data_IF_331956441617
#
_entry.id   IF_331956441617
#
_cell.length_a   1.000
_cell.length_b   1.000
_cell.length_c   1.000
_cell.angle_alpha   90.00
_cell.angle_beta   90.00
_cell.angle_gamma   90.00
#
_symmetry.space_group_name_H-M   'P 1'
#
loop_
_entity.id
_entity.type
_entity.pdbx_description
1 polymer ?
#
# COMPACT_ATOMS: atom_id res chain seq x y z
N UNK A 1 16.26 13.22 0.06
CA UNK A 1 17.63 12.55 0.56
C UNK A 1 16.97 11.57 -0.95
N UNK A 2 18.42 10.86 -1.60
CA UNK A 2 18.25 10.51 -2.72
C UNK A 2 18.68 9.15 -2.04
N UNK A 3 18.86 7.74 -2.25
CA UNK A 3 18.81 6.61 -2.22
C UNK A 3 19.16 5.58 -3.43
N UNK A 4 19.86 5.52 -4.03
CA UNK A 4 20.52 4.95 -4.72
C UNK A 4 19.67 3.42 -5.69
N UNK A 5 19.61 3.85 -6.62
CA UNK A 5 19.15 2.14 -7.31
C UNK A 5 20.11 0.94 -6.18
N UNK A 6 18.78 0.22 -6.09
CA UNK A 6 19.42 -1.42 -5.56
C UNK A 6 18.65 -2.65 -6.15
N UNK A 7 19.88 -2.84 -6.48
CA UNK A 7 20.14 -4.34 -7.24
C UNK A 7 19.22 -5.26 -6.81
N UNK A 8 18.00 -5.98 -7.37
CA UNK A 8 17.40 -6.70 -6.92
C UNK A 8 17.83 -8.22 -6.82
N UNK A 9 18.92 -8.78 -7.47
CA UNK A 9 19.50 -9.99 -7.45
C UNK A 9 19.90 -10.64 -6.22
N UNK A 10 19.24 -11.57 -5.93
CA UNK A 10 19.49 -12.33 -4.28
C UNK A 10 18.26 -12.11 -3.16
N UNK A 11 17.51 -11.26 -3.70
CA UNK A 11 16.62 -10.71 -2.45
C UNK A 11 15.28 -11.81 -2.21
N UNK A 12 14.81 -11.47 -1.02
CA UNK A 12 13.52 -12.25 -0.70
C UNK A 12 12.55 -11.55 -1.06
N UNK A 13 11.29 -11.91 -1.91
CA UNK A 13 9.94 -10.73 -2.15
C UNK A 13 9.75 -9.99 -1.32
N UNK A 14 9.88 -10.21 0.19
CA UNK A 14 9.79 -9.25 0.86
C UNK A 14 10.33 -8.25 0.55
N UNK A 15 12.02 -7.81 0.73
CA UNK A 15 12.90 -6.83 0.57
C UNK A 15 12.54 -6.04 -0.97
N UNK A 16 12.44 -7.69 -2.22
CA UNK A 16 11.90 -6.45 -3.07
C UNK A 16 10.37 -5.48 -3.02
N UNK A 17 9.37 -6.11 -1.98
CA UNK A 17 8.54 -5.77 -1.79
C UNK A 17 8.39 -4.16 -1.12
N UNK A 18 9.20 -4.16 0.12
CA UNK A 18 9.62 -3.29 0.71
C UNK A 18 10.62 -1.93 -0.26
N UNK A 19 11.47 -1.71 -1.06
CA UNK A 19 11.68 -1.06 -1.95
C UNK A 19 11.25 -1.08 -2.61
N UNK A 20 9.97 -1.46 -3.37
CA UNK A 20 8.90 -0.43 -4.31
C UNK A 20 8.24 0.27 -3.67
N UNK A 21 7.47 -0.26 -2.48
CA UNK A 21 7.09 0.64 -1.54
C UNK A 21 7.93 2.13 -1.21
N UNK A 22 8.59 1.95 -1.17
CA UNK A 22 9.74 3.35 -0.52
C UNK A 22 10.21 4.01 -2.19
N UNK A 23 10.32 3.66 -3.16
CA UNK A 23 9.93 3.92 -4.60
C UNK A 23 8.91 4.54 -4.91
N UNK A 24 7.47 3.92 -4.60
CA UNK A 24 6.47 4.96 -4.74
C UNK A 24 6.36 5.93 -3.80
N UNK A 25 7.05 6.48 -2.41
CA UNK A 25 6.75 6.95 -2.15
C UNK A 25 7.70 7.98 -2.04
N UNK A 26 8.52 8.07 -2.50
CA UNK A 26 10.17 8.98 -3.14
C UNK A 26 9.43 9.35 -5.09
N UNK A 27 8.93 8.59 -5.46
CA UNK A 27 8.37 9.02 -6.73
C UNK A 27 7.04 9.71 -6.24
N UNK A 28 5.99 9.79 -5.37
CA UNK A 28 4.92 10.56 -5.27
C UNK A 28 6.33 11.81 -4.83
N UNK A 29 6.97 12.22 -3.45
CA UNK A 29 7.62 13.23 -3.06
C UNK A 29 8.47 14.32 -4.39
N UNK A 30 8.99 13.73 -4.84
CA UNK A 30 9.81 13.78 -5.93
C UNK A 30 9.18 14.39 -7.17
N UNK A 31 7.92 14.08 -7.47
CA UNK A 31 6.75 14.55 -8.61
C UNK A 31 6.38 16.08 -7.86
N UNK A 32 5.51 15.54 -6.99
CA UNK A 32 4.82 16.93 -6.42
C UNK A 32 5.87 17.95 -5.06
N UNK A 33 6.40 17.82 -5.59
CA UNK A 33 7.97 19.14 -3.96
C UNK A 33 7.84 20.12 -4.89
N UNK A 34 8.11 20.28 -5.87
CA UNK A 34 7.75 21.68 -7.06
C UNK A 34 6.34 22.00 -7.71
N UNK A 35 5.25 21.81 -7.29
CA UNK A 35 5.20 22.14 -8.83
C UNK A 35 3.60 22.90 -7.78
N UNK A 36 3.21 24.23 -8.06
CA UNK A 36 2.45 25.33 -7.68
C UNK A 36 0.77 24.39 -7.79
N UNK A 37 0.43 23.27 -8.05
CA UNK A 37 -0.52 22.66 -9.02
C UNK A 37 -1.80 22.03 -7.43
N UNK A 38 -3.17 22.51 -8.16
CA UNK A 38 -3.96 22.25 -7.14
C UNK A 38 -4.40 21.30 -6.14
N UNK A 39 -5.19 21.36 -5.23
CA UNK A 39 -5.38 20.71 -4.34
C UNK A 39 -6.52 19.16 -5.08
N UNK A 40 -6.93 19.27 -6.36
CA UNK A 40 -7.27 18.31 -6.76
C UNK A 40 -6.08 17.63 -7.28
N UNK A 41 -5.01 17.93 -8.04
CA UNK A 41 -3.98 16.74 -8.76
C UNK A 41 -3.08 16.06 -7.43
N UNK A 42 -2.93 16.73 -6.57
CA UNK A 42 -2.95 15.88 -5.26
C UNK A 42 -3.14 15.13 -4.28
N UNK A 43 -4.49 15.38 -4.92
CA UNK A 43 -5.88 13.85 -4.61
C UNK A 43 -5.75 12.89 -5.68
N UNK A 44 -5.42 13.17 -7.00
CA UNK A 44 -5.43 12.28 -8.30
C UNK A 44 -3.96 11.16 -8.20
N UNK A 45 -3.02 12.44 -7.51
CA UNK A 45 -1.54 11.28 -7.34
C UNK A 45 -1.50 10.36 -6.20
N UNK A 46 -2.32 10.61 -5.05
CA UNK A 46 -2.88 10.19 -3.74
C UNK A 46 -3.50 8.69 -4.15
N UNK A 47 -4.28 8.81 -5.01
CA UNK A 47 -4.96 7.85 -5.35
C UNK A 47 -4.20 6.35 -6.50
N UNK A 48 -3.39 7.54 -7.03
CA UNK A 48 -3.15 6.47 -8.58
C UNK A 48 -1.87 5.26 -7.32
N UNK A 49 -0.83 6.19 -6.07
CA UNK A 49 -0.22 6.16 -4.93
C UNK A 49 -0.75 4.77 -4.19
N UNK A 50 -2.16 4.98 -4.13
CA UNK A 50 -3.06 3.73 -3.68
C UNK A 50 -3.05 2.89 -4.52
N UNK A 51 -3.50 3.03 -5.97
CA UNK A 51 -3.54 1.20 -6.44
C UNK A 51 -2.58 1.13 -6.87
N UNK A 52 -0.70 1.92 -7.18
CA UNK A 52 -0.25 1.20 -7.13
C UNK A 52 0.61 0.39 -6.09
N UNK A 53 0.32 0.52 -4.27
CA UNK A 53 0.45 -0.21 -3.43
C UNK A 53 -0.40 -1.26 -3.43
N UNK A 54 -2.03 -1.47 -3.78
CA UNK A 54 -2.59 -2.43 -3.36
C UNK A 54 -2.29 -3.29 -5.02
N UNK A 55 -1.68 -2.95 -5.78
CA UNK A 55 -0.96 -3.95 -7.25
C UNK A 55 0.17 -4.70 -6.79
N UNK A 56 1.00 -3.71 -5.79
CA UNK A 56 2.47 -4.35 -5.49
C UNK A 56 2.42 -5.08 -4.53
N UNK A 57 1.46 -5.00 -3.50
CA UNK A 57 0.76 -6.03 -2.59
C UNK A 57 0.10 -7.17 -2.81
N UNK A 58 -0.52 -6.96 -3.90
CA UNK A 58 -1.56 -8.13 -4.87
C UNK A 58 -0.71 -9.37 -5.49
N UNK A 59 0.27 -8.86 -5.93
CA UNK A 59 1.61 -8.74 -6.89
C UNK A 59 2.26 -10.05 -5.82
N UNK A 60 3.24 -9.28 -5.03
CA UNK A 60 3.90 -9.94 -4.11
C UNK A 60 2.51 -11.02 -3.55
N UNK A 61 1.79 -10.61 -3.09
CA UNK A 61 0.98 -12.10 -2.33
C UNK A 61 0.73 -13.16 -3.18
N UNK A 62 0.54 -13.04 -4.32
CA UNK A 62 0.63 -13.77 -5.62
C UNK A 62 1.57 -14.86 -5.74
N UNK A 63 2.99 -14.06 -6.17
CA UNK A 63 3.90 -14.96 -5.87
C UNK A 63 4.17 -15.56 -4.92
N UNK A 64 4.29 -14.88 -3.75
CA UNK A 64 4.51 -15.84 -2.92
C UNK A 64 3.42 -16.93 -2.20
N UNK A 65 2.22 -16.97 -2.33
CA UNK A 65 1.67 -18.21 -2.92
C UNK A 65 1.65 -19.34 -3.51
N UNK A 66 2.16 -18.70 -5.35
CA UNK A 66 2.95 -20.02 -5.86
C UNK A 66 4.18 -20.52 -5.19
N UNK A 67 5.15 -19.35 -4.91
CA UNK A 67 6.23 -20.40 -4.33
C UNK A 67 5.92 -20.88 -2.96
N UNK A 68 5.20 -20.67 -2.64
CA UNK A 68 4.95 -21.83 -1.23
C UNK A 68 3.76 -22.92 -1.57
N UNK A 69 3.25 -22.61 -2.54
CA UNK A 69 2.46 -23.81 -3.11
C UNK A 69 3.19 -24.90 -3.74
N UNK A 70 3.66 -25.94 -3.37
CA UNK A 70 4.10 -27.02 -3.52
C UNK A 70 3.72 -27.67 -5.00
N UNK A 71 4.09 -28.31 -5.77
CA UNK A 71 3.60 -28.33 -7.06
C UNK A 71 2.63 -29.49 -6.78
N UNK A 72 2.64 -30.03 -5.99
CA UNK A 72 0.70 -30.93 -6.09
C UNK A 72 -0.15 -30.10 -5.13
N UNK A 73 -0.23 -28.75 -5.17
CA UNK A 73 -0.81 -28.08 -4.09
C UNK A 73 -1.86 -27.24 -5.55
N UNK A 74 -3.42 -27.75 -5.60
CA UNK A 74 -4.21 -26.96 -6.86
C UNK A 74 -4.38 -25.33 -6.64
N UNK A 75 -4.03 -24.99 -8.05
CA UNK A 75 -3.72 -23.77 -8.35
C UNK A 75 -4.96 -23.10 -7.98
N UNK A 76 -4.94 -21.78 -7.32
CA UNK A 76 -6.10 -20.77 -7.01
C UNK A 76 -7.25 -20.49 -7.86
N UNK A 77 -8.21 -21.08 -7.36
CA UNK A 77 -9.76 -20.42 -8.59
C UNK A 77 -9.29 -19.40 -9.15
N UNK A 78 -9.47 -19.07 -10.47
CA UNK A 78 -9.00 -18.14 -10.65
C UNK A 78 -10.40 -16.46 -9.86
N UNK A 79 -11.54 -17.66 -9.96
CA UNK A 79 -12.78 -16.56 -9.47
C UNK A 79 -12.43 -15.88 -7.70
N UNK A 80 -11.48 -16.96 -6.95
CA UNK A 80 -10.54 -16.06 -5.93
C UNK A 80 -10.02 -15.07 -5.71
N UNK A 81 -8.95 -15.30 -6.62
CA UNK A 81 -8.05 -14.27 -7.13
C UNK A 81 -8.77 -12.93 -7.76
N UNK A 82 -9.55 -13.48 -8.31
CA UNK A 82 -10.36 -12.10 -8.85
C UNK A 82 -10.94 -11.17 -7.97
N UNK A 83 -11.92 -12.54 -6.99
CA UNK A 83 -12.81 -11.42 -5.93
C UNK A 83 -11.65 -10.86 -5.09
N UNK A 84 -10.42 -11.65 -4.74
CA UNK A 84 -9.86 -10.97 -3.86
C UNK A 84 -9.13 -9.30 -4.79
N UNK A 85 -8.83 -9.14 -5.41
CA UNK A 85 -8.23 -8.44 -6.70
C UNK A 85 -9.36 -7.54 -6.18
N UNK A 86 -10.45 -7.58 -6.48
CA UNK A 86 -11.77 -7.17 -6.38
C UNK A 86 -12.03 -6.16 -5.36
N UNK A 87 -11.75 -6.95 -4.38
CA UNK A 87 -11.84 -6.03 -3.00
C UNK A 87 -11.11 -5.47 -2.42
N UNK A 88 -10.06 -5.47 -2.67
CA UNK A 88 -8.41 -4.81 -2.38
C UNK A 88 -8.81 -3.28 -3.42
N UNK A 89 -9.19 -3.38 -4.56
CA UNK A 89 -9.70 -2.16 -5.61
C UNK A 89 -10.98 -1.80 -5.48
N UNK A 90 -11.65 -2.79 -4.98
CA UNK A 90 -12.69 -1.90 -4.17
C UNK A 90 -12.76 -0.45 -3.68
N UNK A 91 -12.60 0.54 -4.24
CA UNK A 91 -11.86 1.84 -4.25
C UNK A 91 -13.11 1.94 -2.35
N UNK A 92 -12.29 2.22 -1.59
CA UNK A 92 -12.33 3.29 -0.79
C UNK A 92 -12.29 4.59 -0.94
N UNK A 93 -13.06 5.12 -2.11
CA UNK A 93 -13.74 6.00 -1.22
C UNK A 93 -13.03 6.85 -0.63
N UNK A 94 -12.21 7.76 -1.16
CA UNK A 94 -12.03 9.34 -0.43
C UNK A 94 -13.73 9.35 -0.28
N UNK A 95 -13.89 9.08 0.65
CA UNK A 95 -14.99 10.28 1.29
C UNK A 95 -13.92 11.24 2.46
N UNK A 96 -13.37 11.79 1.38
CA UNK A 96 -12.83 13.01 1.25
C UNK A 96 -13.72 14.67 0.93
N UNK A 97 -15.01 14.04 0.70
CA UNK A 97 -16.04 15.21 0.42
C UNK A 97 -16.51 15.35 2.28
N UNK A 98 -16.80 14.66 2.78
CA UNK A 98 -16.97 14.67 4.05
C UNK A 98 -16.32 15.37 4.90
N UNK A 99 -14.76 15.81 4.84
CA UNK A 99 -13.74 16.68 5.63
C UNK A 99 -13.31 17.55 4.44
N UNK A 100 -13.85 18.78 4.15
CA UNK A 100 -13.69 20.28 3.89
C UNK A 100 -12.68 20.27 4.69
N UNK A 101 -12.00 21.31 3.84
CA UNK A 101 -10.61 22.05 4.16
C UNK A 101 -10.73 22.74 5.47
N UNK A 102 -11.44 21.97 6.95
CA UNK A 102 -11.32 22.89 8.28
C UNK A 102 -10.17 22.80 8.62
N UNK A 103 -8.91 23.31 7.99
CA UNK A 103 -7.61 22.97 9.27
C UNK A 103 -5.92 23.27 7.99
N UNK A 104 -6.68 23.91 6.61
CA UNK A 104 -5.39 24.16 5.31
C UNK A 104 -5.49 25.64 5.89
N UNK A 105 -4.75 25.78 6.83
CA UNK A 105 -3.97 27.18 7.09
C UNK A 105 -3.30 27.47 5.83
N UNK A 106 -3.58 28.49 5.28
CA UNK A 106 -2.64 29.17 4.14
C UNK A 106 -1.14 29.15 4.01
N UNK A 107 -0.68 28.38 5.35
CA UNK A 107 1.06 28.83 6.01
C UNK A 107 1.33 27.34 5.91
N UNK A 108 0.06 26.17 5.69
CA UNK A 108 0.57 24.93 5.92
C UNK A 108 1.47 24.31 4.53
N UNK A 109 3.08 24.01 5.20
CA UNK A 109 4.04 23.58 3.93
C UNK A 109 3.72 22.22 3.22
N UNK A 110 3.55 22.33 2.26
CA UNK A 110 3.16 20.85 0.96
C UNK A 110 3.74 19.56 2.01
N UNK A 111 5.60 19.53 2.33
CA UNK A 111 5.35 18.53 3.28
C UNK A 111 4.41 18.12 4.01
N UNK A 112 4.19 19.17 5.26
CA UNK A 112 3.11 18.99 6.35
C UNK A 112 1.80 18.47 5.75
N UNK A 113 1.27 18.92 4.43
CA UNK A 113 -0.01 18.38 3.77
C UNK A 113 0.15 17.20 3.40
N UNK A 114 1.10 17.02 2.64
CA UNK A 114 1.59 15.41 2.03
C UNK A 114 1.93 14.31 3.11
N UNK A 115 1.81 14.39 4.39
CA UNK A 115 2.21 13.71 5.50
C UNK A 115 1.27 13.23 5.89
N UNK A 116 -0.02 14.23 5.84
CA UNK A 116 -1.47 13.99 6.45
C UNK A 116 -1.89 13.04 6.09
N UNK A 117 -2.12 13.52 4.07
CA UNK A 117 -2.28 13.08 3.24
C UNK A 117 -1.83 11.15 3.14
N UNK A 118 -0.68 11.06 3.08
CA UNK A 118 -0.08 10.10 3.51
C UNK A 118 -0.52 8.92 4.34
N UNK A 119 -0.84 9.55 5.58
CA UNK A 119 -1.25 9.04 7.07
C UNK A 119 -2.51 8.47 6.43
N UNK A 120 -3.74 9.30 6.07
CA UNK A 120 -4.96 8.45 5.49
C UNK A 120 -4.52 7.54 4.17
N UNK A 121 -3.81 7.86 3.68
CA UNK A 121 -3.73 6.87 2.53
C UNK A 121 -2.94 5.29 3.14
N UNK A 122 -2.47 5.45 4.23
CA UNK A 122 -2.14 4.51 4.86
C UNK A 122 -2.95 3.49 5.72
N UNK A 123 -4.02 4.42 6.17
CA UNK A 123 -5.71 3.99 7.17
C UNK A 123 -6.39 3.72 6.07
N UNK A 124 -6.44 4.03 4.91
CA UNK A 124 -7.20 3.15 3.78
C UNK A 124 -6.82 1.78 3.57
N UNK A 125 -5.83 1.88 3.51
CA UNK A 125 -4.58 0.72 2.63
C UNK A 125 -4.71 -0.29 3.76
N UNK A 126 -4.63 -0.02 5.03
CA UNK A 126 -4.86 -1.07 6.11
C UNK A 126 -6.56 -1.34 6.38
N UNK A 127 -7.28 -0.39 6.43
CA UNK A 127 -8.88 -1.26 6.38
C UNK A 127 -8.93 -2.25 5.29
N UNK A 128 -8.64 -1.82 3.78
CA UNK A 128 -9.08 -2.67 2.46
C UNK A 128 -8.00 -4.19 3.12
N UNK A 129 -6.82 -3.71 3.31
CA UNK A 129 -6.38 -5.12 3.57
C UNK A 129 -6.92 -6.17 5.06
N UNK A 130 -7.08 -5.49 5.47
CA UNK A 130 -8.12 -6.22 6.74
C UNK A 130 -8.95 -6.73 6.31
N UNK A 131 -9.70 -6.01 5.56
CA UNK A 131 -11.10 -6.77 5.39
C UNK A 131 -11.29 -7.45 4.10
N UNK A 132 -9.97 -7.77 3.49
CA UNK A 132 -9.70 -8.34 2.37
C UNK A 132 -9.45 -9.43 2.79
N UNK A 133 -8.17 -10.00 4.05
CA UNK A 133 -8.24 -10.84 4.49
C UNK A 133 -8.92 -11.71 5.75
N UNK A 134 -9.88 -10.78 6.20
CA UNK A 134 -10.96 -11.11 6.63
C UNK A 134 -11.81 -12.26 5.80
N UNK A 135 -12.25 -11.68 4.81
CA UNK A 135 -12.83 -12.25 3.88
C UNK A 135 -12.05 -13.38 3.16
N UNK A 136 -10.80 -13.37 3.29
CA UNK A 136 -10.27 -14.76 2.73
C UNK A 136 -10.58 -16.33 3.70
N UNK A 137 -10.24 -15.66 4.91
CA UNK A 137 -10.39 -16.35 6.27
C UNK A 137 -11.64 -16.97 6.48
N UNK A 138 -12.33 -16.32 6.38
CA UNK A 138 -13.91 -16.80 6.28
C UNK A 138 -14.54 -17.92 5.01
N UNK A 139 -13.71 -17.75 3.90
CA UNK A 139 -13.74 -18.41 2.79
C UNK A 139 -13.17 -19.91 3.13
N UNK A 140 -12.26 -19.69 3.85
CA UNK A 140 -12.16 -21.15 4.53
C UNK A 140 -11.83 -22.63 4.05
N UNK A 141 -11.50 -22.94 2.50
CA UNK A 141 -11.28 -23.98 1.86
C UNK A 141 -9.87 -24.71 2.39
N UNK A 142 -9.45 -25.71 2.33
CA UNK A 142 -7.96 -26.10 2.44
C UNK A 142 -7.06 -25.21 0.75
N UNK A 143 -8.20 -25.16 0.01
CA UNK A 143 -7.54 -24.53 -1.37
C UNK A 143 -7.02 -23.02 -1.66
N UNK A 144 -7.51 -22.23 -0.43
CA UNK A 144 -7.18 -20.84 -0.01
C UNK A 144 -6.60 -20.74 1.52
N UNK A 145 -5.83 -21.85 2.14
CA UNK A 145 -4.99 -21.41 3.34
C UNK A 145 -3.69 -21.02 3.19
N UNK A 146 -2.75 -21.24 1.97
CA UNK A 146 -1.99 -21.27 1.10
C UNK A 146 -1.57 -19.96 0.96
N UNK A 147 -2.96 -19.08 0.69
CA UNK A 147 -2.82 -17.96 0.15
C UNK A 147 -3.28 -16.71 0.98
N UNK A 148 -4.14 -17.51 2.18
CA UNK A 148 -4.39 -16.52 3.42
C UNK A 148 -2.53 -15.93 3.83
N UNK A 149 -1.68 -17.50 3.95
CA UNK A 149 -0.12 -17.08 4.51
C UNK A 149 0.20 -15.99 4.03
N UNK A 150 0.43 -16.08 2.36
CA UNK A 150 0.80 -15.13 2.19
C UNK A 150 0.26 -13.62 2.00
N UNK A 151 -0.91 -13.94 2.40
CA UNK A 151 -1.75 -12.31 2.10
C UNK A 151 -0.95 -12.07 3.82
N UNK A 152 -0.86 -12.68 5.17
CA UNK A 152 -0.86 -12.47 6.51
C UNK A 152 1.22 -12.11 6.22
N UNK A 153 1.64 -12.61 5.51
CA UNK A 153 2.86 -12.63 5.75
C UNK A 153 3.16 -10.88 4.59
N UNK A 154 2.46 -11.08 3.38
CA UNK A 154 2.97 -9.43 2.91
C UNK A 154 2.02 -8.67 4.27
N UNK A 155 1.06 -8.89 4.28
CA UNK A 155 0.64 -7.44 5.27
C UNK A 155 1.43 -6.98 6.01
N UNK A 156 2.22 -8.19 7.16
CA UNK A 156 2.75 -8.08 7.52
C UNK A 156 4.48 -7.09 7.58
N UNK A 157 4.67 -7.38 6.45
CA UNK A 157 5.59 -6.29 5.77
C UNK A 157 5.21 -4.91 5.32
N UNK A 158 3.59 -4.84 4.99
CA UNK A 158 3.06 -3.33 5.08
C UNK A 158 2.93 -2.79 6.30
N UNK A 159 2.76 -3.71 7.26
CA UNK A 159 2.78 -3.10 8.68
C UNK A 159 4.02 -2.32 9.37
N UNK A 160 4.88 -2.94 9.15
CA UNK A 160 6.46 -2.45 9.60
C UNK A 160 6.58 -1.17 8.54
N UNK A 161 6.72 -1.22 7.11
CA UNK A 161 6.65 -0.25 6.67
C UNK A 161 5.98 1.17 6.77
N UNK A 162 4.30 0.75 7.53
CA UNK A 162 3.77 2.00 8.02
C UNK A 162 4.45 2.34 9.22
N UNK A 163 4.54 1.67 10.29
CA UNK A 163 5.32 2.09 11.17
C UNK A 163 6.93 2.90 11.18
N UNK A 164 7.48 2.24 10.00
CA UNK A 164 8.79 3.20 9.93
C UNK A 164 8.62 4.69 9.74
N UNK A 165 7.77 4.70 8.23
CA UNK A 165 6.89 5.82 7.70
C UNK A 165 6.11 7.11 8.90
N UNK A 166 5.67 6.54 9.66
CA UNK A 166 4.68 7.08 10.88
C UNK A 166 6.23 7.22 11.40
N UNK A 167 7.18 6.59 12.20
CA UNK A 167 8.58 7.42 12.81
C UNK A 167 9.18 8.30 11.61
N UNK A 168 9.20 8.31 10.60
CA UNK A 168 9.80 9.04 9.98
C UNK A 168 9.24 10.53 9.78
N UNK A 169 7.85 10.40 9.88
CA UNK A 169 7.32 11.76 9.89
C UNK A 169 7.06 12.00 10.99
N UNK A 170 7.03 11.46 12.27
CA UNK A 170 6.76 11.97 13.60
C UNK A 170 8.70 13.35 13.71
N UNK A 171 9.83 12.68 13.46
CA UNK A 171 10.88 12.94 13.65
C UNK A 171 11.07 14.07 12.45
N UNK A 172 10.12 14.14 11.71
CA UNK A 172 10.33 15.44 10.89
C UNK A 172 9.51 16.36 11.08
N UNK A 173 8.48 16.12 12.18
CA UNK A 173 7.42 17.40 12.78
C UNK A 173 7.98 17.95 13.99
N UNK A 174 8.88 17.08 14.50
CA UNK A 174 9.89 17.62 16.24
C UNK A 174 11.21 18.32 15.67
N UNK A 175 11.70 18.42 14.25
CA UNK A 175 12.86 18.75 14.45
C UNK A 175 12.23 20.57 13.56
#
# INVERSE_FOLDING_TARGET
MCFTQVSTEGRSLTEILQLRMHQMVDSFFNNHRHQPEGQEQEQVALLQLEDDFDEALLDAAMDLHYQNSNQDSSPLLPEVRQELRSRVRRSSVLSLEDQSPEGCSPKESFCKRALRSFQRLLCCLWQKWQAALAWLKKTLSAGVQALCRAVEAIWSVFNDFCSFMAQVIRSATQA
#
